data_IF_719652614204
#
_entry.id   IF_719652614204
#
_cell.length_a   1.000
_cell.length_b   1.000
_cell.length_c   1.000
_cell.angle_alpha   90.00
_cell.angle_beta   90.00
_cell.angle_gamma   90.00
#
_symmetry.space_group_name_H-M   'P 1'
#
loop_
_entity.id
_entity.type
_entity.pdbx_description
1 polymer ?
#
# COMPACT_ATOMS: atom_id res chain seq x y z
N UNK A 1 -1.19 -8.79 -6.45
CA UNK A 1 -2.52 -9.49 -7.53
C UNK A 1 -4.15 -8.77 -6.65
N UNK A 2 -4.06 -8.94 -5.22
CA UNK A 2 -5.12 -8.12 -4.80
C UNK A 2 -5.90 -6.85 -4.76
N UNK A 3 -4.97 -6.38 -5.50
CA UNK A 3 -5.44 -4.62 -5.89
C UNK A 3 -6.10 -4.72 -7.03
N UNK A 4 -5.35 -5.23 -7.97
CA UNK A 4 -5.77 -5.35 -9.28
C UNK A 4 -7.20 -6.19 -9.36
N UNK A 5 -7.25 -7.36 -8.97
CA UNK A 5 -8.82 -7.77 -8.46
C UNK A 5 -9.63 -6.97 -8.40
N UNK A 6 -8.92 -6.03 -7.15
CA UNK A 6 -10.45 -5.58 -6.36
C UNK A 6 -10.49 -4.45 -7.34
N UNK A 7 -9.78 -3.77 -7.95
CA UNK A 7 -9.79 -2.45 -9.50
C UNK A 7 -11.03 -3.10 -10.23
N UNK A 8 -10.61 -4.35 -11.15
CA UNK A 8 -11.10 -5.11 -11.86
C UNK A 8 -12.84 -5.21 -11.22
N UNK A 9 -13.15 -5.98 -10.27
CA UNK A 9 -14.00 -6.27 -9.50
C UNK A 9 -14.81 -4.78 -9.57
N UNK A 10 -14.34 -3.40 -9.07
CA UNK A 10 -15.09 -2.52 -8.92
C UNK A 10 -15.33 -1.58 -10.31
N UNK A 11 -14.35 -2.26 -11.34
CA UNK A 11 -15.25 -1.85 -12.40
C UNK A 11 -15.80 -2.24 -13.25
N UNK A 12 -15.98 -3.64 -12.82
CA UNK A 12 -17.06 -4.48 -13.09
C UNK A 12 -18.72 -3.81 -12.81
N UNK A 13 -18.48 -4.21 -11.70
CA UNK A 13 -20.10 -3.30 -10.93
C UNK A 13 -20.23 -1.86 -11.37
N UNK A 14 -19.63 -0.71 -11.70
CA UNK A 14 -19.89 0.15 -12.06
C UNK A 14 -20.34 0.26 -13.38
N UNK A 15 -20.18 -0.65 -14.27
CA UNK A 15 -20.42 -0.52 -15.68
C UNK A 15 -21.61 -1.46 -16.16
N UNK A 16 -21.73 -2.46 -14.86
CA UNK A 16 -23.63 -2.93 -14.70
C UNK A 16 -24.18 -2.21 -14.20
N UNK A 17 -23.50 -0.80 -13.05
CA UNK A 17 -24.40 -0.05 -12.54
C UNK A 17 -24.86 1.28 -13.90
N UNK A 18 -23.90 1.20 -14.60
CA UNK A 18 -24.22 2.20 -16.02
C UNK A 18 -25.13 1.87 -16.83
N UNK A 19 -25.58 0.62 -16.74
CA UNK A 19 -26.59 -0.25 -17.60
C UNK A 19 -26.26 -1.46 -18.54
N UNK A 20 -24.89 -1.99 -18.11
CA UNK A 20 -24.31 -2.79 -19.20
C UNK A 20 -25.00 -3.90 -18.71
N UNK A 21 -25.18 -4.94 -19.39
CA UNK A 21 -26.15 -6.54 -18.68
C UNK A 21 -24.99 -7.21 -18.50
N UNK A 22 -25.03 -8.07 -17.60
CA UNK A 22 -24.39 -9.28 -16.35
C UNK A 22 -24.10 -10.36 -17.79
N UNK A 23 -24.73 -10.30 -18.23
CA UNK A 23 -24.72 -11.80 -19.71
C UNK A 23 -23.80 -11.26 -21.08
N UNK A 24 -23.73 -9.73 -20.86
CA UNK A 24 -22.71 -9.33 -22.18
C UNK A 24 -21.09 -9.37 -21.89
N UNK A 25 -19.89 -9.19 -23.14
CA UNK A 25 -19.04 -8.94 -22.79
C UNK A 25 -19.05 -7.84 -22.70
N UNK A 26 -18.67 -7.07 -22.00
CA UNK A 26 -18.57 -5.70 -21.21
C UNK A 26 -17.24 -5.21 -21.47
N UNK A 27 -16.97 -4.41 -22.11
CA UNK A 27 -15.37 -3.85 -22.10
C UNK A 27 -14.81 -2.56 -20.92
N UNK A 28 -14.30 -2.67 -20.28
CA UNK A 28 -13.99 -2.45 -18.60
C UNK A 28 -13.27 -0.75 -19.35
N UNK A 29 -13.99 0.32 -19.72
CA UNK A 29 -12.86 1.76 -19.97
C UNK A 29 -12.02 1.86 -18.92
N UNK A 30 -11.12 2.96 -19.13
CA UNK A 30 -9.68 3.28 -18.22
C UNK A 30 -10.73 4.16 -17.08
N UNK A 31 -11.52 4.77 -17.08
CA UNK A 31 -13.11 5.56 -16.26
C UNK A 31 -13.39 5.14 -15.22
N UNK A 32 -13.35 3.59 -15.75
CA UNK A 32 -14.31 2.67 -14.96
C UNK A 32 -13.26 2.50 -13.80
N UNK A 33 -12.18 2.04 -13.77
CA UNK A 33 -10.86 1.87 -13.16
C UNK A 33 -10.37 2.59 -12.13
N UNK A 34 -11.15 3.74 -11.94
CA UNK A 34 -10.99 4.61 -10.58
C UNK A 34 -9.87 4.37 -10.17
N UNK A 35 -8.71 4.83 -11.38
CA UNK A 35 -7.14 4.75 -11.43
C UNK A 35 -6.90 6.51 -10.37
N UNK A 36 -7.26 7.10 -10.85
CA UNK A 36 -7.58 8.98 -10.04
C UNK A 36 -7.24 8.24 -8.70
N UNK A 37 -8.09 7.65 -7.91
CA UNK A 37 -7.97 7.86 -6.47
C UNK A 37 -6.86 6.40 -6.09
N UNK A 38 -5.91 6.18 -6.87
CA UNK A 38 -4.75 5.19 -6.56
C UNK A 38 -3.66 6.33 -6.84
N UNK A 39 -4.53 7.99 -6.72
CA UNK A 39 -3.62 8.95 -6.10
C UNK A 39 -2.41 8.27 -5.19
N UNK A 40 -1.09 7.78 -5.38
CA UNK A 40 -0.40 7.75 -4.51
C UNK A 40 -0.43 8.80 -3.26
N UNK A 41 -0.63 8.54 -2.18
CA UNK A 41 -0.13 9.90 -1.18
C UNK A 41 1.08 10.40 -1.71
N UNK A 42 1.12 11.42 -2.65
CA UNK A 42 2.03 12.29 -2.89
C UNK A 42 2.43 12.84 -2.04
N UNK A 43 3.57 12.62 -0.98
CA UNK A 43 4.35 12.75 -0.02
C UNK A 43 3.81 14.46 0.19
N UNK A 44 3.42 14.73 0.47
CA UNK A 44 3.71 16.18 1.07
C UNK A 44 4.78 16.27 2.41
N UNK A 45 5.80 16.16 1.71
CA UNK A 45 6.77 16.55 2.78
C UNK A 45 6.35 18.62 2.63
N UNK A 46 5.36 18.28 3.75
CA UNK A 46 5.41 19.77 4.31
C UNK A 46 7.04 19.90 4.57
N UNK A 47 7.68 21.09 3.95
CA UNK A 47 9.03 21.84 4.44
C UNK A 47 8.79 22.40 5.76
N UNK A 48 9.32 21.79 7.07
CA UNK A 48 9.14 22.80 8.36
C UNK A 48 10.53 22.13 8.80
N UNK A 49 11.32 22.93 8.89
CA UNK A 49 12.27 23.31 10.21
C UNK A 49 13.43 22.26 10.69
N UNK A 50 14.46 22.20 9.93
CA UNK A 50 15.98 22.54 10.46
C UNK A 50 16.25 22.53 11.90
N UNK A 51 16.72 21.41 12.08
CA UNK A 51 17.72 20.78 12.87
C UNK A 51 19.02 20.70 12.84
N UNK A 52 20.29 21.53 12.65
CA UNK A 52 21.50 21.73 12.32
C UNK A 52 22.10 20.62 12.92
N UNK A 53 22.51 19.26 12.45
CA UNK A 53 23.60 18.99 12.94
C UNK A 53 23.68 16.88 12.67
N UNK A 54 22.64 16.68 12.29
CA UNK A 54 22.78 15.63 11.30
C UNK A 54 23.57 15.20 10.20
N UNK A 55 24.59 14.82 10.13
CA UNK A 55 25.16 14.32 9.17
C UNK A 55 24.97 13.34 8.19
N UNK A 56 24.33 13.67 7.21
CA UNK A 56 23.62 13.24 5.90
C UNK A 56 24.24 12.40 5.85
N UNK A 57 24.42 11.36 6.04
CA UNK A 57 25.72 10.01 5.26
C UNK A 57 24.58 9.64 4.36
N UNK A 58 24.78 10.30 2.80
CA UNK A 58 23.90 9.98 1.68
C UNK A 58 24.35 8.31 1.48
N UNK A 59 23.97 7.46 2.61
CA UNK A 59 23.50 5.91 2.45
C UNK A 59 22.72 5.87 1.07
N UNK A 60 23.07 5.16 0.15
CA UNK A 60 22.52 4.54 -1.08
C UNK A 60 21.51 4.54 -1.43
N UNK A 61 20.64 5.20 -1.49
CA UNK A 61 18.68 5.40 -1.88
C UNK A 61 18.54 4.20 -1.55
N UNK A 62 17.92 3.71 -0.59
CA UNK A 62 17.87 2.53 -0.15
C UNK A 62 15.93 2.30 -0.82
N UNK A 63 16.24 1.16 -1.65
CA UNK A 63 15.15 1.51 -2.44
C UNK A 63 14.05 1.19 -1.88
N UNK A 64 13.01 2.29 -2.04
CA UNK A 64 11.75 2.40 -1.16
C UNK A 64 11.00 1.23 -0.84
N UNK A 65 11.14 0.56 -1.17
CA UNK A 65 10.55 -1.16 -0.68
C UNK A 65 11.56 -1.40 0.73
N UNK A 66 12.93 -1.61 0.85
CA UNK A 66 14.30 -1.08 1.65
C UNK A 66 13.75 -0.48 3.02
N UNK A 67 13.60 0.65 2.69
CA UNK A 67 12.80 1.34 3.87
C UNK A 67 11.52 1.18 4.22
N UNK A 68 10.75 0.61 3.29
CA UNK A 68 9.38 0.46 3.87
C UNK A 68 9.46 -1.21 5.04
N UNK A 69 10.65 -1.93 3.95
CA UNK A 69 10.70 -3.57 4.91
C UNK A 69 10.90 -2.74 6.46
N UNK A 70 12.67 -2.22 6.61
CA UNK A 70 12.69 -1.72 7.83
C UNK A 70 11.88 -1.07 8.82
N UNK A 71 10.92 0.12 8.22
CA UNK A 71 10.29 0.81 8.77
C UNK A 71 8.59 -0.50 9.83
N UNK A 72 9.03 -1.91 8.33
CA UNK A 72 7.48 -2.44 9.28
C UNK A 72 8.41 -3.76 9.99
N UNK A 73 8.94 -4.34 10.15
CA UNK A 73 10.60 -4.66 10.84
C UNK A 73 10.62 -3.83 12.34
N UNK A 74 10.83 -2.86 12.42
CA UNK A 74 10.56 -2.22 13.04
C UNK A 74 9.48 -1.99 13.99
N UNK A 75 8.59 -1.54 13.47
CA UNK A 75 6.90 -1.66 14.52
C UNK A 75 6.60 -2.90 14.84
N UNK A 76 7.11 -4.38 14.32
CA UNK A 76 7.10 -5.84 14.90
C UNK A 76 7.71 -5.81 16.31
N UNK A 77 9.29 -5.70 16.03
CA UNK A 77 10.02 -5.88 16.61
C UNK A 77 9.35 -5.04 18.23
N UNK A 78 8.96 -3.79 18.15
CA UNK A 78 8.19 -3.20 19.05
C UNK A 78 6.90 -3.58 19.87
N UNK A 79 6.43 -4.46 19.07
CA UNK A 79 4.90 -4.96 19.39
C UNK A 79 5.05 -6.38 19.55
N UNK A 80 6.27 -7.11 19.71
CA UNK A 80 6.34 -8.18 19.64
C UNK A 80 5.68 -9.43 18.59
N UNK A 81 6.31 -8.90 17.87
CA UNK A 81 5.53 -9.67 16.63
C UNK A 81 3.31 -9.92 16.94
N UNK A 82 2.87 -8.98 17.73
CA UNK A 82 1.66 -8.38 17.17
C UNK A 82 1.08 -7.30 16.36
N UNK A 83 0.88 -8.26 14.64
CA UNK A 83 0.58 -7.78 13.67
C UNK A 83 -0.06 -7.04 13.83
N UNK A 84 -1.35 -6.91 14.43
CA UNK A 84 -2.37 -6.30 14.45
C UNK A 84 -2.08 -4.54 15.22
N UNK A 85 -1.10 -4.72 16.08
CA UNK A 85 -0.70 -3.34 16.89
C UNK A 85 0.21 -2.98 16.21
N UNK A 86 0.82 -3.51 15.46
CA UNK A 86 2.26 -3.25 14.62
C UNK A 86 1.73 -2.37 12.96
N UNK A 87 0.41 -3.07 13.12
CA UNK A 87 -0.42 -2.16 11.61
C UNK A 87 -1.14 -1.15 11.92
N UNK A 88 -1.67 -0.99 13.23
CA UNK A 88 -2.61 -0.20 13.73
C UNK A 88 -1.80 1.05 13.97
N UNK A 89 -0.28 0.88 14.14
CA UNK A 89 0.72 1.59 14.46
C UNK A 89 1.03 2.17 13.06
N UNK A 90 1.55 1.28 12.18
CA UNK A 90 1.82 1.83 10.74
C UNK A 90 0.56 2.50 10.22
N UNK A 91 -0.75 2.78 10.68
CA UNK A 91 -1.78 2.86 9.98
C UNK A 91 -2.38 1.72 8.52
N UNK A 92 -1.93 1.03 8.58
CA UNK A 92 -1.80 -0.62 7.62
C UNK A 92 -2.54 -1.34 7.75
N UNK A 93 -3.45 -2.22 6.82
CA UNK A 93 -4.39 -3.27 6.97
C UNK A 93 -2.76 -3.93 7.37
N UNK A 94 -3.37 -5.47 8.73
CA UNK A 94 -2.75 -5.95 9.30
C UNK A 94 -2.98 -7.30 8.29
N UNK A 95 -3.71 -7.54 7.48
CA UNK A 95 -3.42 -9.01 6.30
C UNK A 95 -3.02 -8.80 4.93
N UNK A 96 -2.35 -7.82 5.30
CA UNK A 96 -1.27 -6.80 4.34
C UNK A 96 0.16 -6.67 4.33
N UNK A 97 -0.04 -6.50 6.04
CA UNK A 97 1.48 -6.89 6.42
C UNK A 97 1.75 -8.01 7.03
N UNK A 98 0.63 -9.05 6.98
CA UNK A 98 0.99 -10.62 7.21
C UNK A 98 0.93 -11.25 6.28
N UNK A 99 0.75 -11.02 4.72
CA UNK A 99 1.19 -11.47 3.22
C UNK A 99 2.46 -10.91 3.27
N UNK A 100 2.90 -9.76 3.41
CA UNK A 100 3.94 -9.67 3.31
C UNK A 100 5.58 -9.76 3.52
N UNK A 101 5.25 -10.07 5.22
CA UNK A 101 6.04 -10.98 5.89
C UNK A 101 6.12 -12.41 5.68
N UNK A 102 4.72 -13.38 5.02
CA UNK A 102 5.00 -14.72 4.42
C UNK A 102 6.01 -14.44 3.10
N UNK A 103 5.51 -13.36 2.46
CA UNK A 103 6.76 -13.88 1.39
C UNK A 103 7.95 -12.95 1.76
N UNK A 104 8.40 -12.55 2.53
CA UNK A 104 9.63 -12.33 3.16
C UNK A 104 10.37 -13.53 4.30
N UNK A 105 9.60 -14.39 4.38
CA UNK A 105 10.24 -15.84 4.92
C UNK A 105 10.30 -15.18 6.75
N UNK A 106 9.58 -14.23 6.81
CA UNK A 106 9.58 -13.89 8.06
C UNK A 106 8.79 -14.39 8.96
N UNK A 107 7.68 -15.18 7.93
CA UNK A 107 6.76 -16.38 9.15
C UNK A 107 6.30 -17.12 8.32
N UNK A 108 6.40 -18.64 9.04
CA UNK A 108 5.46 -20.00 8.07
C UNK A 108 3.96 -19.52 8.52
#
# INVERSE_FOLDING_TARGET
MRELERVISRAALKAVSRGADRKDIVTLEADMLDLDALEMPASRAALSDQVPGAMVIVSRLDSMHEVIEASQRQALALHQDNWVAAARQLELDPRNLHKLARRLGLKA
#
